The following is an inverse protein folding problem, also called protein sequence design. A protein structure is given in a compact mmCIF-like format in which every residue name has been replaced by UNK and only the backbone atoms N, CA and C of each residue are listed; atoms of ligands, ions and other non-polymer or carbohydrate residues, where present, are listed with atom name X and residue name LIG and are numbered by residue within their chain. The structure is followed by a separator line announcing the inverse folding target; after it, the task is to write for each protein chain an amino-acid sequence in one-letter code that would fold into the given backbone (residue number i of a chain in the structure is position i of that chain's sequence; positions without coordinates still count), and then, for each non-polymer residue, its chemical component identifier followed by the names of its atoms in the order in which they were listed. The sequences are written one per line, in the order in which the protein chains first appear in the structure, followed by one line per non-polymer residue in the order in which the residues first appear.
data_IF_082656568030
#
_entry.id   IF_082656568030
#
_cell.length_a   1.000
_cell.length_b   1.000
_cell.length_c   1.000
_cell.angle_alpha   90.00
_cell.angle_beta   90.00
_cell.angle_gamma   90.00
#
_symmetry.space_group_name_H-M   'P 1'
#
loop_
_entity.id
_entity.type
_entity.pdbx_description
1 polymer ?
#
# COMPACT_ATOMS: atom_id res chain seq x y z
N UNK A 1 -27.70 -15.81 -15.32
CA UNK A 1 -27.39 -14.38 -15.37
C UNK A 1 -25.86 -14.54 -14.71
N UNK A 2 -25.21 -15.39 -13.87
CA UNK A 2 -23.76 -15.25 -14.00
C UNK A 2 -23.48 -15.15 -14.99
N UNK A 3 -23.37 -16.07 -16.16
CA UNK A 3 -22.18 -16.64 -17.38
C UNK A 3 -22.07 -15.11 -17.77
N UNK A 4 -23.31 -14.41 -18.27
CA UNK A 4 -23.11 -13.24 -19.10
C UNK A 4 -22.64 -11.76 -18.41
N UNK A 5 -22.55 -12.42 -16.95
CA UNK A 5 -21.66 -10.76 -16.59
C UNK A 5 -19.97 -11.12 -16.58
N UNK A 6 -19.50 -12.39 -16.30
CA UNK A 6 -18.42 -13.24 -16.72
C UNK A 6 -18.21 -12.55 -18.63
N UNK A 7 -18.97 -13.50 -19.17
CA UNK A 7 -18.56 -13.29 -20.59
C UNK A 7 -18.09 -11.06 -20.66
N UNK A 8 -19.04 -10.93 -19.83
CA UNK A 8 -19.30 -9.29 -20.81
C UNK A 8 -17.79 -8.26 -19.62
N UNK A 9 -17.52 -9.22 -18.74
CA UNK A 9 -16.50 -8.75 -17.74
C UNK A 9 -14.70 -9.26 -18.81
N UNK A 10 -14.87 -10.06 -19.73
CA UNK A 10 -13.90 -10.57 -20.45
C UNK A 10 -13.69 -9.90 -21.62
N UNK A 11 -14.79 -9.46 -22.05
CA UNK A 11 -14.75 -8.58 -23.27
C UNK A 11 -14.11 -7.10 -22.63
N UNK A 12 -14.21 -6.84 -21.77
CA UNK A 12 -13.94 -5.45 -21.43
C UNK A 12 -12.18 -4.71 -21.38
N UNK A 13 -12.20 -3.38 -22.40
CA UNK A 13 -11.31 -3.04 -22.91
C UNK A 13 -10.69 -2.88 -21.55
N UNK A 14 -9.25 -2.11 -21.60
CA UNK A 14 -8.58 -2.12 -19.73
C UNK A 14 -8.79 -0.35 -19.39
N UNK A 15 -9.41 0.56 -20.03
CA UNK A 15 -10.03 1.51 -20.16
C UNK A 15 -11.63 1.69 -19.49
N UNK A 16 -12.27 0.12 -19.78
CA UNK A 16 -13.38 0.45 -18.99
C UNK A 16 -13.28 -0.52 -17.71
N UNK A 17 -12.64 -1.36 -17.81
CA UNK A 17 -12.24 -2.28 -16.56
C UNK A 17 -11.83 -1.46 -15.46
N UNK A 18 -10.68 -0.44 -15.72
CA UNK A 18 -10.17 1.18 -14.74
C UNK A 18 -11.16 1.51 -14.22
N UNK A 19 -11.66 2.23 -15.37
CA UNK A 19 -13.37 2.98 -14.59
C UNK A 19 -14.29 2.22 -14.12
N UNK A 20 -14.27 0.96 -14.15
CA UNK A 20 -15.49 0.17 -13.08
C UNK A 20 -14.79 0.11 -12.05
N UNK A 21 -13.64 -0.61 -12.12
CA UNK A 21 -12.51 -0.67 -10.71
C UNK A 21 -12.50 0.83 -10.17
N UNK A 22 -12.39 1.88 -10.84
CA UNK A 22 -12.44 3.25 -9.99
C UNK A 22 -13.75 3.61 -9.27
N UNK A 23 -15.00 3.28 -10.20
CA UNK A 23 -16.49 3.10 -9.37
C UNK A 23 -16.12 2.41 -7.47
N UNK A 24 -15.71 1.28 -8.02
CA UNK A 24 -15.94 0.07 -7.29
C UNK A 24 -14.89 0.56 -5.42
N UNK A 25 -14.14 0.66 -5.96
CA UNK A 25 -12.94 1.89 -4.85
C UNK A 25 -13.71 2.67 -4.16
N UNK A 26 -14.23 3.75 -5.05
CA UNK A 26 -15.00 5.28 -4.50
C UNK A 26 -15.46 4.18 -3.43
N UNK A 27 -16.80 3.80 -3.96
CA UNK A 27 -18.29 3.20 -3.50
C UNK A 27 -17.37 2.46 -1.91
N UNK A 28 -16.03 1.74 -2.33
CA UNK A 28 -15.93 0.82 -1.19
C UNK A 28 -15.38 1.95 0.59
N UNK A 29 -14.78 3.27 -0.05
CA UNK A 29 -14.31 4.28 0.49
C UNK A 29 -15.22 5.04 1.12
N UNK A 30 -16.01 5.06 0.41
CA UNK A 30 -17.86 5.69 1.16
C UNK A 30 -18.23 4.97 2.10
N UNK A 31 -18.51 3.85 2.07
CA UNK A 31 -18.76 2.73 2.78
C UNK A 31 -17.58 2.55 4.54
N UNK A 32 -16.68 2.85 4.06
CA UNK A 32 -15.98 2.59 4.83
C UNK A 32 -15.68 4.09 5.75
N UNK A 33 -15.82 4.86 4.99
CA UNK A 33 -15.99 6.44 6.47
C UNK A 33 -16.99 6.29 6.90
N UNK A 34 -18.46 6.16 6.38
CA UNK A 34 -19.59 5.71 6.88
C UNK A 34 -19.61 4.60 8.13
N UNK A 35 -18.41 3.86 8.55
CA UNK A 35 -18.64 2.76 9.17
C UNK A 35 -18.59 2.80 10.84
N UNK A 36 -19.27 2.74 11.56
CA UNK A 36 -19.51 2.86 13.50
C UNK A 36 -18.50 2.16 13.52
N UNK A 37 -17.42 2.39 14.32
CA UNK A 37 -16.50 2.15 15.54
C UNK A 37 -17.01 0.40 15.29
N UNK A 38 -17.85 -0.08 16.16
CA UNK A 38 -18.06 -2.08 16.12
C UNK A 38 -18.28 -2.57 14.85
N UNK A 39 -18.99 -1.98 14.15
CA UNK A 39 -18.58 -2.23 12.82
C UNK A 39 -17.15 -2.39 12.12
N UNK A 40 -16.58 -1.25 12.13
CA UNK A 40 -15.30 -1.19 12.03
C UNK A 40 -14.43 -2.67 12.31
N UNK A 41 -14.77 -2.81 13.26
CA UNK A 41 -13.79 -3.74 14.89
C UNK A 41 -13.86 -4.87 14.34
N UNK A 42 -15.38 -5.23 14.19
CA UNK A 42 -16.12 -6.40 13.68
C UNK A 42 -15.44 -6.87 12.03
N UNK A 43 -14.95 -6.46 11.51
CA UNK A 43 -14.82 -5.94 10.31
C UNK A 43 -13.19 -6.44 9.84
N UNK A 44 -12.88 -5.35 10.89
CA UNK A 44 -10.96 -6.34 11.17
C UNK A 44 -10.90 -7.50 11.61
N UNK A 45 -11.77 -7.98 12.80
CA UNK A 45 -11.96 -9.15 13.22
C UNK A 45 -11.78 -10.38 12.41
N UNK A 46 -12.83 -9.91 11.43
CA UNK A 46 -13.21 -11.21 10.10
C UNK A 46 -12.12 -11.32 9.58
N UNK A 47 -11.13 -9.91 9.07
CA UNK A 47 -10.37 -10.56 8.24
C UNK A 47 -9.14 -10.54 8.79
N UNK A 48 -8.70 -10.71 10.36
CA UNK A 48 -7.33 -11.60 11.04
C UNK A 48 -7.82 -12.27 11.11
N UNK A 49 -9.01 -13.03 11.74
CA UNK A 49 -9.35 -14.72 11.45
C UNK A 49 -8.85 -15.27 10.08
N UNK A 50 -9.18 -14.80 8.93
CA UNK A 50 -9.23 -15.39 7.56
C UNK A 50 -7.68 -15.42 7.09
N UNK A 51 -7.02 -14.43 7.33
CA UNK A 51 -5.38 -14.24 7.71
C UNK A 51 -4.87 -15.45 8.11
N UNK A 52 -5.50 -15.62 9.61
CA UNK A 52 -5.15 -16.42 10.11
C UNK A 52 -5.17 -17.95 9.71
N UNK A 53 -6.37 -18.26 9.39
CA UNK A 53 -6.89 -19.08 8.46
C UNK A 53 -6.20 -19.66 7.11
N UNK A 54 -5.68 -18.38 6.28
CA UNK A 54 -5.07 -18.69 5.27
C UNK A 54 -3.14 -19.17 5.60
N UNK A 55 -3.02 -18.10 6.28
CA UNK A 55 -1.66 -18.99 6.93
C UNK A 55 -1.38 -20.21 7.52
N UNK A 56 -2.58 -21.27 8.61
CA UNK A 56 -2.25 -21.75 8.52
C UNK A 56 -2.53 -23.25 7.48
N UNK A 57 -2.61 -22.77 6.45
CA UNK A 57 -2.74 -23.65 5.12
C UNK A 57 -1.91 -23.16 4.19
N UNK A 58 -0.91 -22.59 4.71
CA UNK A 58 0.20 -22.14 3.92
C UNK A 58 1.42 -23.15 3.41
N UNK A 59 1.76 -23.45 2.45
CA UNK A 59 2.96 -24.20 2.37
C UNK A 59 4.40 -23.52 2.70
N UNK A 60 5.25 -24.73 2.67
CA UNK A 60 6.72 -24.02 3.28
C UNK A 60 7.16 -22.95 2.36
N UNK A 61 6.46 -23.29 1.01
CA UNK A 61 7.67 -22.50 -0.23
C UNK A 61 6.70 -21.29 -0.33
N UNK A 62 5.09 -21.21 0.16
CA UNK A 62 4.21 -19.77 0.20
C UNK A 62 4.71 -19.04 1.43
N UNK A 63 5.14 -19.87 2.46
CA UNK A 63 5.57 -19.11 3.84
C UNK A 63 6.88 -18.49 3.45
N UNK A 64 7.64 -19.39 3.11
CA UNK A 64 9.17 -18.64 2.58
C UNK A 64 9.17 -17.14 1.60
N UNK A 65 8.33 -17.30 0.36
CA UNK A 65 8.27 -16.10 -0.51
C UNK A 65 7.30 -15.33 0.57
N UNK A 66 6.65 -15.26 1.18
CA UNK A 66 6.19 -14.31 1.97
C UNK A 66 6.99 -13.47 3.08
N UNK A 67 7.60 -14.59 3.91
CA UNK A 67 8.58 -13.81 4.81
C UNK A 67 9.58 -13.31 4.10
N UNK A 68 10.09 -13.68 3.11
CA UNK A 68 11.29 -12.99 1.92
C UNK A 68 10.46 -11.87 1.42
N UNK A 69 9.64 -11.51 1.41
CA UNK A 69 9.07 -10.27 0.45
C UNK A 69 8.84 -8.88 2.10
N UNK A 70 8.53 -9.53 3.49
CA UNK A 70 8.34 -9.04 4.36
C UNK A 70 9.55 -8.26 4.69
N UNK A 71 10.89 -8.78 4.62
CA UNK A 71 12.15 -8.75 4.64
C UNK A 71 12.58 -7.78 3.82
N UNK A 72 12.19 -8.05 2.88
CA UNK A 72 12.63 -7.07 1.47
C UNK A 72 12.41 -5.82 1.83
N UNK A 73 10.58 -5.61 2.28
CA UNK A 73 9.90 -4.45 1.67
C UNK A 73 10.63 -3.61 3.46
N UNK A 74 11.03 -4.20 4.76
CA UNK A 74 11.38 -3.92 5.90
C UNK A 74 12.67 -2.96 5.31
N UNK A 75 13.49 -3.79 4.77
CA UNK A 75 14.57 -3.24 4.28
C UNK A 75 14.67 -2.07 3.66
N UNK A 76 13.73 -2.13 2.65
CA UNK A 76 13.35 -0.86 1.59
C UNK A 76 13.06 0.61 2.60
N UNK A 77 11.98 0.53 3.32
CA UNK A 77 11.62 0.63 4.52
C UNK A 77 12.39 1.63 5.77
N UNK A 78 13.50 1.11 5.54
CA UNK A 78 14.57 1.36 6.15
C UNK A 78 15.64 2.49 5.24
N UNK A 79 16.50 1.80 4.69
CA UNK A 79 16.88 2.06 3.06
C UNK A 79 16.50 3.90 2.77
N UNK A 80 14.63 4.08 2.77
CA UNK A 80 14.30 5.21 2.32
C UNK A 80 14.49 6.43 3.66
N UNK A 81 14.14 5.91 4.58
CA UNK A 81 14.56 6.77 6.12
C UNK A 81 16.02 7.37 5.79
N UNK A 82 17.13 6.34 5.67
CA UNK A 82 18.34 6.79 5.67
C UNK A 82 18.85 7.73 4.40
N UNK A 83 18.08 7.47 2.91
CA UNK A 83 18.24 7.98 2.18
C UNK A 83 17.42 9.82 2.63
N UNK A 84 16.33 9.61 2.95
CA UNK A 84 16.07 11.17 3.36
C UNK A 84 16.56 11.81 4.35
N UNK A 85 17.15 10.65 5.27
CA UNK A 85 18.07 11.53 6.34
C UNK A 85 19.65 12.55 5.19
N UNK A 86 19.76 11.58 4.57
CA UNK A 86 21.19 12.23 4.19
C UNK A 86 21.07 13.23 2.68
N UNK A 87 19.74 12.99 2.03
CA UNK A 87 19.40 14.19 1.41
C UNK A 87 19.29 15.52 2.61
N UNK A 88 18.66 15.29 3.40
CA UNK A 88 18.30 16.66 4.33
C UNK A 88 19.91 17.06 5.13
N UNK A 89 20.50 16.34 5.23
CA UNK A 89 21.71 16.77 5.84
C UNK A 89 22.83 17.20 4.85
N UNK A 90 22.56 16.96 3.34
CA UNK A 90 23.62 17.81 2.19
C UNK A 90 22.62 18.90 1.53
N UNK A 91 21.45 18.84 1.59
CA UNK A 91 20.75 20.47 1.48
C UNK A 91 20.96 21.13 2.64
N UNK A 92 21.14 21.16 3.77
CA UNK A 92 21.48 21.78 4.95
C UNK A 92 23.02 22.26 5.04
N UNK A 93 23.83 21.26 4.33
CA UNK A 93 25.10 21.97 4.25
C UNK A 93 25.53 22.55 3.25
N UNK A 94 24.36 22.45 2.06
CA UNK A 94 24.64 23.66 0.64
C UNK A 94 24.39 24.92 1.32
N UNK A 95 23.01 24.93 1.90
CA UNK A 95 22.40 26.35 2.36
C UNK A 95 22.86 27.05 3.47
N UNK A 96 23.92 26.28 4.54
CA UNK A 96 24.55 26.75 5.57
C UNK A 96 25.69 27.59 4.68
N UNK A 97 26.59 26.84 3.63
CA UNK A 97 27.55 27.14 2.90
C UNK A 97 27.17 28.66 2.18
N UNK A 98 25.77 28.35 1.54
CA UNK A 98 25.66 29.67 0.74
C UNK A 98 25.65 30.79 1.20
N UNK A 99 24.93 30.59 3.25
CA UNK A 99 24.29 32.47 3.94
C UNK A 99 25.98 32.64 4.50
N UNK A 100 27.02 31.14 4.47
CA UNK A 100 28.46 31.81 4.85
C UNK A 100 29.19 32.34 4.00
N UNK A 101 29.02 32.16 2.47
CA UNK A 101 29.50 33.32 1.55
C UNK A 101 28.70 34.57 1.36
N UNK A 102 27.68 34.77 1.69
CA UNK A 102 26.57 35.91 1.45
C UNK A 102 26.79 36.77 2.54
N UNK A 103 27.66 36.40 3.50
CA UNK A 103 28.53 36.80 4.57
C UNK A 103 29.57 37.80 4.92
N UNK A 104 30.22 37.26 3.66
CA UNK A 104 32.05 37.17 3.21
C UNK A 104 31.75 37.93 1.62
N UNK A 105 30.92 38.98 1.17
CA UNK A 105 31.10 39.75 0.31
C UNK A 105 30.09 40.61 0.61
#
# INVERSE_FOLDING_TARGET
MAQRSLDRRAEETEEQNNSRLSVMVQRGQKRRAEETEEKMNSRLSAMAQRDHERRAEETEGQRNSRLSAMVQHARERRLNVIEGKNHHQIQTFYAARTVLYSLFI
#
